data_IF_369704156313
#
_entry.id   IF_369704156313
#
_cell.length_a   1.000
_cell.length_b   1.000
_cell.length_c   1.000
_cell.angle_alpha   90.00
_cell.angle_beta   90.00
_cell.angle_gamma   90.00
#
_symmetry.space_group_name_H-M   'P 1'
#
loop_
_entity.id
_entity.type
_entity.pdbx_description
1 polymer ?
#
# COMPACT_ATOMS: atom_id res chain seq x y z
N UNK A 1 7.23 1.70 -7.31
CA UNK A 1 5.84 1.48 -6.76
C UNK A 1 5.70 3.00 -6.48
N UNK A 2 4.14 3.69 -6.45
CA UNK A 2 4.18 5.32 -5.80
C UNK A 2 2.72 4.83 -4.63
N UNK A 3 2.83 5.54 -3.76
CA UNK A 3 2.18 5.77 -2.30
C UNK A 3 1.34 7.36 -2.63
N UNK A 4 0.22 7.59 -2.49
CA UNK A 4 -0.43 8.99 -2.38
C UNK A 4 -1.18 9.01 -1.28
N UNK A 5 -0.24 8.98 -0.23
CA UNK A 5 -1.04 9.10 1.64
C UNK A 5 -1.42 10.39 1.88
N UNK A 6 -2.03 10.44 2.61
CA UNK A 6 -2.81 11.99 3.31
C UNK A 6 -3.10 11.35 4.62
N UNK A 7 -3.05 12.08 5.83
CA UNK A 7 -3.16 11.95 7.63
C UNK A 7 -3.58 12.89 7.66
N UNK A 8 -4.86 12.68 7.98
CA UNK A 8 -5.80 14.07 8.87
C UNK A 8 -6.26 13.47 10.56
N UNK A 9 -5.49 13.94 11.40
CA UNK A 9 -5.39 12.88 12.74
C UNK A 9 -4.73 11.62 12.29
N UNK A 10 -5.86 10.50 13.20
CA UNK A 10 -5.63 9.31 13.33
C UNK A 10 -6.12 8.37 12.20
N UNK A 11 -6.72 9.63 11.41
CA UNK A 11 -7.11 8.59 9.63
C UNK A 11 -6.38 8.86 8.37
N UNK A 12 -6.06 7.67 8.02
CA UNK A 12 -4.89 7.66 7.03
C UNK A 12 -5.77 7.35 5.75
N UNK A 13 -5.65 8.11 4.50
CA UNK A 13 -6.75 8.00 3.18
C UNK A 13 -5.24 7.95 1.90
N UNK A 14 -5.78 7.45 0.69
CA UNK A 14 -4.72 7.62 -0.39
C UNK A 14 -5.45 6.49 -1.37
N UNK A 15 -3.78 7.06 -2.23
CA UNK A 15 -3.86 5.65 -3.10
C UNK A 15 -2.41 4.94 -2.92
N UNK A 16 -2.13 3.35 -3.44
CA UNK A 16 -1.26 3.25 -3.47
C UNK A 16 -1.47 1.94 -4.78
N UNK A 17 -0.06 1.98 -5.89
CA UNK A 17 0.22 0.98 -7.27
C UNK A 17 1.17 1.19 -7.68
N UNK A 18 1.77 0.28 -8.97
CA UNK A 18 2.92 0.14 -9.31
C UNK A 18 3.36 1.41 -9.66
N UNK A 19 2.86 2.20 -10.48
CA UNK A 19 2.70 3.74 -10.73
C UNK A 19 1.85 4.93 -10.87
N UNK A 20 1.72 5.75 -11.38
CA UNK A 20 1.23 6.92 -11.16
C UNK A 20 -0.47 6.79 -11.96
N UNK A 21 -0.46 5.94 -13.01
CA UNK A 21 -1.61 5.74 -13.78
C UNK A 21 -2.29 4.13 -13.11
N UNK A 22 -1.61 3.53 -12.49
CA UNK A 22 -2.38 2.49 -11.92
C UNK A 22 -2.38 2.37 -10.26
N UNK A 23 -2.99 3.44 -10.09
CA UNK A 23 -3.64 3.60 -8.52
C UNK A 23 -4.88 3.03 -8.29
N UNK A 24 -4.77 2.57 -6.65
CA UNK A 24 -5.88 1.77 -6.19
C UNK A 24 -5.90 2.95 -5.09
N UNK A 25 -7.23 2.91 -4.31
CA UNK A 25 -7.53 3.50 -3.14
C UNK A 25 -6.86 2.68 -1.61
N UNK A 26 -6.28 3.11 -0.67
CA UNK A 26 -6.10 2.34 0.24
C UNK A 26 -7.24 1.82 1.31
N UNK A 27 -7.10 0.62 1.68
CA UNK A 27 -8.22 -0.01 3.10
C UNK A 27 -7.32 -0.71 4.05
N UNK A 28 -8.02 -0.35 5.17
CA UNK A 28 -7.71 -0.78 6.81
C UNK A 28 -6.57 -0.18 7.02
N UNK A 29 -6.38 1.06 6.99
CA UNK A 29 -5.09 2.02 7.14
C UNK A 29 -4.96 2.19 8.51
N UNK A 30 -3.77 1.89 9.65
CA UNK A 30 -3.71 2.34 10.47
C UNK A 30 -2.10 2.85 11.12
N UNK A 31 -2.23 3.90 11.64
CA UNK A 31 -0.87 3.81 12.11
C UNK A 31 -0.84 3.87 13.74
N UNK A 32 0.59 3.38 13.98
CA UNK A 32 0.19 2.91 15.88
C UNK A 32 1.25 3.67 16.31
N UNK A 33 1.55 4.42 16.76
CA UNK A 33 3.35 4.88 16.96
C UNK A 33 4.14 5.26 15.31
N UNK A 34 4.95 4.19 15.11
CA UNK A 34 5.49 4.54 14.18
C UNK A 34 5.38 3.68 12.75
N UNK A 35 4.08 2.80 13.08
CA UNK A 35 4.18 1.42 12.32
C UNK A 35 2.75 1.44 11.56
N UNK A 36 3.04 1.80 10.45
CA UNK A 36 1.88 2.06 9.59
C UNK A 36 1.65 0.29 8.45
N UNK A 37 0.07 0.23 8.96
CA UNK A 37 -0.30 -0.92 7.86
C UNK A 37 -1.79 -0.65 7.27
N UNK A 38 -1.74 -0.96 5.77
CA UNK A 38 -2.83 -0.79 5.32
C UNK A 38 -3.08 -2.13 4.11
N UNK A 39 -4.29 -2.21 3.53
CA UNK A 39 -3.88 -3.07 2.10
C UNK A 39 -4.47 -2.27 1.00
N UNK A 40 -4.51 -2.48 -0.26
CA UNK A 40 -4.64 -2.40 -1.53
C UNK A 40 -4.71 -3.46 -2.49
N UNK A 41 -6.33 -3.44 -3.20
CA UNK A 41 -6.41 -4.19 -4.22
C UNK A 41 -6.59 -3.62 -5.44
N UNK A 42 -5.50 -3.98 -6.24
CA UNK A 42 -5.29 -4.03 -8.26
C UNK A 42 -6.28 -3.85 -9.03
N UNK A 43 -6.46 -3.60 -10.00
CA UNK A 43 -7.15 -4.19 -10.99
C UNK A 43 -7.15 -5.92 -11.43
N UNK A 44 -7.89 -6.22 -11.81
CA UNK A 44 -7.96 -7.85 -12.50
C UNK A 44 -7.44 -7.38 -13.89
N UNK A 45 -6.93 -8.20 -15.00
CA UNK A 45 -6.94 -8.60 -16.60
C UNK A 45 -7.85 -7.46 -17.23
N UNK A 46 -8.74 -7.46 -17.13
CA UNK A 46 -10.18 -6.47 -17.02
C UNK A 46 -10.30 -5.43 -17.32
N UNK A 47 -9.34 -4.97 -16.22
CA UNK A 47 -9.43 -3.35 -15.56
C UNK A 47 -9.84 -3.23 -13.99
N UNK A 48 -11.01 -4.13 -14.00
CA UNK A 48 -12.03 -4.02 -12.86
C UNK A 48 -11.35 -3.93 -11.59
N UNK A 49 -11.51 -2.42 -11.38
CA UNK A 49 -10.49 -2.19 -9.70
C UNK A 49 -11.25 -3.07 -8.64
N UNK A 50 -10.64 -2.81 -8.11
CA UNK A 50 -10.77 -3.93 -6.61
C UNK A 50 -10.95 -5.59 -6.86
N UNK A 51 -10.80 -5.85 -8.14
CA UNK A 51 -10.76 -7.35 -8.07
C UNK A 51 -9.03 -8.26 -8.20
N UNK A 52 -8.75 -7.09 -8.68
CA UNK A 52 -7.47 -8.25 -8.49
C UNK A 52 -6.39 -8.56 -7.46
N UNK A 53 -4.77 -8.44 -7.89
CA UNK A 53 -4.18 -9.08 -6.43
C UNK A 53 -4.69 -7.63 -5.35
N UNK A 54 -4.44 -8.76 -3.91
CA UNK A 54 -4.24 -7.69 -2.93
C UNK A 54 -3.04 -7.72 -2.21
N UNK A 55 -2.18 -6.70 -1.93
CA UNK A 55 -0.86 -6.19 -1.13
C UNK A 55 -1.67 -5.74 0.14
N UNK A 56 -1.07 -6.79 0.82
CA UNK A 56 -1.00 -6.06 2.09
C UNK A 56 0.47 -5.67 3.05
N UNK A 57 0.64 -3.77 3.40
CA UNK A 57 1.64 -3.09 3.46
C UNK A 57 1.75 -3.25 5.12
N UNK A 58 2.96 -3.34 5.76
CA UNK A 58 3.82 -2.94 7.19
C UNK A 58 4.64 -2.42 6.93
N UNK A 59 4.97 -1.29 7.53
CA UNK A 59 5.70 -0.31 6.95
C UNK A 59 6.16 0.45 8.68
N UNK A 60 7.66 0.89 8.49
CA UNK A 60 7.73 1.66 9.90
C UNK A 60 8.05 2.90 9.20
N UNK A 61 7.47 4.01 9.84
CA UNK A 61 7.80 5.62 8.97
C UNK A 61 8.97 6.10 10.19
N UNK A 62 9.51 6.71 9.30
CA UNK A 62 10.76 7.20 10.24
C UNK A 62 10.87 8.65 9.61
N UNK A 63 10.48 9.53 9.66
CA UNK A 63 10.89 10.40 9.19
C UNK A 63 10.28 10.85 7.94
N UNK A 64 11.11 11.29 6.97
CA UNK A 64 10.64 11.51 5.24
C UNK A 64 10.63 9.95 4.83
N UNK A 65 11.36 8.72 5.58
CA UNK A 65 11.30 7.48 5.64
C UNK A 65 10.68 6.50 5.63
N UNK A 66 10.13 5.57 5.19
CA UNK A 66 9.07 4.67 5.21
C UNK A 66 9.84 2.97 5.12
N UNK A 67 10.28 2.47 5.72
CA UNK A 67 10.95 0.83 5.40
C UNK A 67 9.92 -0.77 5.97
N UNK A 68 10.17 -1.45 4.99
CA UNK A 68 9.35 -2.88 5.53
C UNK A 68 8.82 -4.02 4.36
N UNK A 69 7.62 -4.56 4.96
CA UNK A 69 7.11 -5.36 3.26
C UNK A 69 5.45 -5.21 3.12
N UNK A 70 6.06 -5.72 1.80
CA UNK A 70 5.00 -6.13 1.09
C UNK A 70 4.28 -7.67 1.05
N UNK A 71 3.11 -7.98 1.14
CA UNK A 71 2.69 -9.29 0.73
C UNK A 71 1.32 -9.82 0.06
N UNK A 72 1.79 -9.96 -0.80
CA UNK A 72 0.86 -10.25 -2.04
C UNK A 72 -0.16 -11.10 -2.14
N UNK A 73 -1.61 -10.96 -2.34
CA UNK A 73 -2.01 -12.43 -2.36
C UNK A 73 -2.62 -12.24 -3.64
N UNK A 74 -3.52 -13.80 -4.33
CA UNK A 74 -4.32 -13.60 -5.72
C UNK A 74 -5.05 -14.81 -5.82
N UNK A 75 -6.52 -14.81 -5.44
CA UNK A 75 -7.21 -16.00 -6.20
C UNK A 75 -6.76 -16.97 -5.04
N UNK A 76 -6.49 -17.09 -3.76
CA UNK A 76 -6.11 -17.66 -2.41
C UNK A 76 -4.63 -18.20 -2.92
N UNK A 77 -3.88 -17.73 -3.54
CA UNK A 77 -2.51 -17.86 -4.04
C UNK A 77 -1.83 -16.90 -3.12
N UNK A 78 -0.84 -17.12 -2.51
CA UNK A 78 0.64 -15.73 -1.99
C UNK A 78 1.62 -15.82 -3.56
N UNK A 79 1.67 -14.57 -3.37
CA UNK A 79 2.60 -14.22 -4.68
C UNK A 79 3.85 -13.50 -4.38
N UNK A 80 4.09 -13.87 -3.08
CA UNK A 80 5.40 -13.19 -2.35
C UNK A 80 5.30 -12.63 -1.15
N UNK A 81 6.62 -12.02 -0.87
CA UNK A 81 6.90 -10.54 -0.20
C UNK A 81 7.79 -10.22 -0.63
N UNK A 82 8.00 -8.97 -0.55
CA UNK A 82 8.98 -7.72 -0.87
C UNK A 82 8.82 -6.68 0.01
N UNK A 83 10.69 -6.63 0.20
CA UNK A 83 11.26 -5.80 1.31
C UNK A 83 10.76 -4.16 0.45
N UNK A 84 10.68 -3.22 0.90
CA UNK A 84 10.40 -2.04 0.44
C UNK A 84 11.31 -0.54 1.50
N UNK A 85 11.94 -0.02 0.95
CA UNK A 85 12.73 1.17 1.06
C UNK A 85 12.09 2.20 0.28
N UNK A 86 11.12 3.43 0.88
CA UNK A 86 10.66 4.35 0.64
C UNK A 86 11.12 5.41 0.81
N UNK A 87 10.81 6.82 0.62
CA UNK A 87 11.15 8.33 0.77
C UNK A 87 9.94 8.88 0.22
N UNK A 88 9.20 9.95 0.99
CA UNK A 88 8.68 10.97 0.48
C UNK A 88 8.82 11.72 -0.23
N UNK A 89 8.53 11.56 -2.00
CA UNK A 89 8.86 12.88 -2.97
C UNK A 89 8.36 14.12 -1.97
N UNK A 90 9.33 15.02 -2.41
CA UNK A 90 8.80 16.22 -2.52
C UNK A 90 8.26 17.54 -3.37
#
# INVERSE_FOLDING_TARGET
MVFRLKQAGDEITGTAGPDAAHQSAIRDAKLVADHLTFSVTGADESGKAGAGPTWKFDLKVAGDHMEGKAEGAYGGRNLGTTELLMSRQK
#
